data_IF_757639555375
#
_entry.id   IF_757639555375
#
_cell.length_a   1.000
_cell.length_b   1.000
_cell.length_c   1.000
_cell.angle_alpha   90.00
_cell.angle_beta   90.00
_cell.angle_gamma   90.00
#
_symmetry.space_group_name_H-M   'P 1'
#
loop_
_entity.id
_entity.type
_entity.pdbx_description
1 polymer ?
#
# COMPACT_ATOMS: atom_id res chain seq x y z
N UNK A 1 -25.22 29.05 -38.49
CA UNK A 1 -25.51 30.35 -37.84
C UNK A 1 -26.59 30.00 -36.48
N UNK A 2 -26.55 29.25 -35.56
CA UNK A 2 -27.55 29.12 -33.76
C UNK A 2 -26.69 29.92 -32.80
N UNK A 3 -27.21 30.45 -32.84
CA UNK A 3 -26.70 31.81 -31.60
C UNK A 3 -28.01 32.02 -30.71
N UNK A 4 -27.81 31.78 -29.33
CA UNK A 4 -28.58 32.38 -28.41
C UNK A 4 -29.64 31.30 -27.55
N UNK A 5 -29.32 30.64 -26.60
CA UNK A 5 -30.26 31.02 -25.39
C UNK A 5 -28.94 31.05 -24.30
N UNK A 6 -28.63 32.01 -24.43
CA UNK A 6 -27.62 32.63 -22.76
C UNK A 6 -28.69 32.11 -21.89
N UNK A 7 -28.25 31.36 -21.21
CA UNK A 7 -29.35 31.36 -19.92
C UNK A 7 -28.49 33.13 -18.91
N UNK A 8 -28.90 33.76 -18.01
CA UNK A 8 -28.66 34.96 -16.95
C UNK A 8 -27.66 34.04 -16.34
N UNK A 9 -26.24 34.85 -16.43
CA UNK A 9 -25.18 34.02 -14.90
C UNK A 9 -25.77 35.03 -14.22
N UNK A 10 -26.03 33.92 -13.29
CA UNK A 10 -26.73 34.00 -11.57
C UNK A 10 -25.35 34.98 -10.85
N UNK A 11 -25.08 36.23 -10.91
CA UNK A 11 -23.87 36.21 -9.66
C UNK A 11 -23.79 35.70 -8.72
N UNK A 12 -22.87 34.65 -8.48
CA UNK A 12 -22.45 34.12 -7.48
C UNK A 12 -21.73 35.08 -6.62
N UNK A 13 -21.78 35.74 -5.40
CA UNK A 13 -21.13 36.30 -4.83
C UNK A 13 -20.56 35.37 -3.49
N UNK A 14 -19.67 34.60 -4.36
CA UNK A 14 -18.64 33.61 -3.72
C UNK A 14 -17.33 34.44 -3.30
N UNK A 15 -17.65 35.29 -2.22
CA UNK A 15 -16.06 35.56 -1.34
C UNK A 15 -15.05 33.85 -1.68
N UNK A 16 -14.42 33.65 -2.16
CA UNK A 16 -13.62 32.89 -2.09
C UNK A 16 -13.65 32.25 -0.57
N UNK A 17 -13.59 31.79 -0.15
CA UNK A 17 -12.81 31.12 1.13
C UNK A 17 -11.52 30.63 0.66
N UNK A 18 -10.65 31.37 0.41
CA UNK A 18 -9.13 30.36 0.54
C UNK A 18 -9.10 29.36 1.87
N UNK A 19 -9.83 28.31 0.67
CA UNK A 19 -9.34 27.20 2.03
C UNK A 19 -7.98 26.83 2.19
N UNK A 20 -7.70 26.67 3.18
CA UNK A 20 -6.10 26.42 3.60
C UNK A 20 -6.10 24.93 2.80
N UNK A 21 -4.99 24.85 2.22
CA UNK A 21 -4.19 24.06 1.75
C UNK A 21 -4.15 22.75 3.03
N UNK A 22 -4.56 21.25 3.17
CA UNK A 22 -4.31 20.60 4.24
C UNK A 22 -3.42 19.82 4.02
N UNK A 23 -2.97 19.88 5.23
CA UNK A 23 -1.33 19.18 5.54
C UNK A 23 -1.56 18.15 5.15
N UNK A 24 -0.31 17.05 4.86
CA UNK A 24 -0.19 15.66 4.47
C UNK A 24 -0.81 14.78 5.61
N UNK A 25 -0.67 15.01 6.58
CA UNK A 25 -1.43 14.40 7.65
C UNK A 25 -2.74 13.98 7.94
N UNK A 26 -3.42 15.21 7.31
CA UNK A 26 -5.23 15.45 7.24
C UNK A 26 -5.45 14.35 5.85
N UNK A 27 -4.37 14.52 4.82
CA UNK A 27 -4.92 13.26 3.84
C UNK A 27 -4.19 11.90 4.16
N UNK A 28 -3.67 11.85 5.03
CA UNK A 28 -3.23 10.53 5.58
C UNK A 28 -4.20 9.70 6.52
N UNK A 29 -4.54 10.36 7.41
CA UNK A 29 -5.72 10.29 8.36
C UNK A 29 -7.41 10.22 7.41
N UNK A 30 -8.05 11.02 6.36
CA UNK A 30 -8.94 10.62 5.72
C UNK A 30 -8.61 9.79 4.50
N UNK A 31 -7.73 8.99 4.22
CA UNK A 31 -7.66 7.87 3.31
C UNK A 31 -6.94 8.45 1.80
N UNK A 32 -7.26 9.74 1.74
CA UNK A 32 -7.18 10.53 0.28
C UNK A 32 -6.00 10.32 0.07
N UNK A 33 -5.22 9.59 -0.66
CA UNK A 33 -4.56 8.89 -1.23
C UNK A 33 -3.93 9.77 -2.29
N UNK A 34 -4.88 10.17 -3.07
CA UNK A 34 -4.53 10.83 -4.60
C UNK A 34 -4.65 12.24 -3.68
N UNK A 35 -5.07 12.99 -3.06
CA UNK A 35 -4.43 14.20 -2.61
C UNK A 35 -3.03 14.07 -1.85
N UNK A 36 -2.71 13.52 -0.99
CA UNK A 36 -1.56 12.85 -0.58
C UNK A 36 -0.49 13.14 -1.75
N UNK A 37 -0.49 11.98 -2.83
CA UNK A 37 0.63 12.01 -3.74
C UNK A 37 0.81 13.39 -4.88
N UNK A 38 -0.70 14.34 -5.26
CA UNK A 38 -0.91 15.30 -5.76
C UNK A 38 0.72 16.24 -5.06
N UNK A 39 -0.01 16.41 -3.63
CA UNK A 39 1.04 17.12 -2.50
C UNK A 39 2.21 17.15 -2.49
N UNK A 40 2.39 15.89 -2.85
CA UNK A 40 4.23 15.30 -1.98
C UNK A 40 4.74 15.23 -3.63
N UNK A 41 4.33 14.99 -4.93
CA UNK A 41 4.61 15.67 -5.93
C UNK A 41 5.14 16.89 -6.22
N UNK A 42 4.23 17.61 -5.65
CA UNK A 42 5.01 18.72 -5.50
C UNK A 42 5.98 19.17 -4.46
N UNK A 43 6.20 18.86 -3.51
CA UNK A 43 6.53 18.98 -2.42
C UNK A 43 8.35 17.94 -2.85
N UNK A 44 8.59 17.26 -3.51
CA UNK A 44 9.20 16.47 -4.19
C UNK A 44 10.26 17.53 -4.99
N UNK A 45 9.61 17.97 -6.00
CA UNK A 45 10.07 19.33 -7.46
C UNK A 45 10.42 20.86 -6.05
N UNK A 46 10.14 20.73 -4.98
CA UNK A 46 10.68 22.28 -4.72
C UNK A 46 11.83 21.90 -3.85
N UNK A 47 11.59 20.70 -2.75
CA UNK A 47 12.21 20.31 -1.24
C UNK A 47 12.08 18.80 -1.52
N UNK A 48 13.30 18.09 -2.50
CA UNK A 48 13.45 16.36 -2.82
C UNK A 48 14.33 16.53 -1.26
N UNK A 49 13.30 15.36 -0.60
CA UNK A 49 13.53 14.10 0.60
C UNK A 49 13.41 12.98 0.73
N UNK A 50 14.19 12.14 1.30
CA UNK A 50 13.93 10.74 1.12
C UNK A 50 12.65 10.52 2.08
N UNK A 51 12.43 11.30 2.67
CA UNK A 51 11.11 11.16 3.48
C UNK A 51 9.58 11.46 2.71
N UNK A 52 9.72 12.50 2.08
CA UNK A 52 8.25 12.67 0.78
C UNK A 52 8.27 11.41 -0.65
N UNK A 53 9.60 10.98 -0.65
CA UNK A 53 9.72 9.93 -1.69
C UNK A 53 9.35 8.62 -0.97
N UNK A 54 9.96 8.37 0.10
CA UNK A 54 8.53 7.29 0.94
C UNK A 54 7.13 7.14 1.25
N UNK A 55 6.68 8.49 1.21
CA UNK A 55 5.95 9.08 1.55
C UNK A 55 4.81 8.84 0.21
N UNK A 56 5.78 9.24 -0.76
CA UNK A 56 5.00 8.91 -1.92
C UNK A 56 4.49 7.81 -2.39
N UNK A 57 5.38 7.20 -2.10
CA UNK A 57 5.56 5.13 -2.48
C UNK A 57 4.39 4.96 -1.66
N UNK A 58 4.15 4.98 -0.66
CA UNK A 58 3.64 4.87 0.27
C UNK A 58 2.07 5.05 0.28
N UNK A 59 1.38 6.00 -0.23
CA UNK A 59 0.12 6.86 -0.65
C UNK A 59 -0.02 6.37 -2.38
N UNK A 60 1.29 6.06 -3.19
CA UNK A 60 0.99 5.43 -4.28
C UNK A 60 0.47 3.30 -4.06
N UNK A 61 0.98 3.18 -3.07
CA UNK A 61 0.63 1.63 -2.77
C UNK A 61 -0.83 1.54 -2.41
N UNK A 62 -1.04 2.21 -1.23
CA UNK A 62 -2.40 2.31 -0.76
C UNK A 62 -3.33 2.90 -1.71
N UNK A 63 -2.95 3.78 -2.41
CA UNK A 63 -4.00 3.97 -3.46
C UNK A 63 -4.30 3.41 -4.83
N UNK A 64 -3.39 2.30 -4.45
CA UNK A 64 -3.65 1.24 -5.89
C UNK A 64 -2.66 1.29 -6.55
N UNK A 65 -1.79 2.76 -6.95
CA UNK A 65 -0.85 2.97 -8.26
C UNK A 65 0.41 1.65 -7.36
N UNK A 66 0.43 0.83 -7.78
CA UNK A 66 1.28 -0.50 -7.32
C UNK A 66 2.48 -0.42 -8.49
N UNK A 67 2.61 -0.22 -9.38
CA UNK A 67 3.58 -0.35 -10.28
C UNK A 67 4.35 1.32 -10.00
N UNK A 68 3.56 2.70 -9.82
CA UNK A 68 4.40 3.63 -9.65
C UNK A 68 5.24 3.28 -7.98
N UNK A 69 4.20 2.55 -7.24
CA UNK A 69 5.01 2.64 -5.70
C UNK A 69 6.70 1.77 -5.96
N UNK A 70 6.08 0.46 -6.99
CA UNK A 70 7.34 0.02 -7.08
C UNK A 70 8.31 0.67 -7.59
N UNK A 71 8.08 1.42 -8.71
CA UNK A 71 9.44 2.00 -9.28
C UNK A 71 9.88 2.70 -8.30
N UNK A 72 9.32 3.81 -7.30
CA UNK A 72 9.51 4.73 -6.21
C UNK A 72 10.77 3.88 -5.50
N UNK A 73 10.41 2.68 -4.79
CA UNK A 73 11.13 1.74 -3.54
C UNK A 73 12.21 1.37 -4.60
N UNK A 74 12.39 0.76 -5.89
CA UNK A 74 13.18 0.46 -6.65
C UNK A 74 14.49 1.26 -6.38
N UNK A 75 14.11 2.90 -6.78
CA UNK A 75 15.21 3.76 -6.82
C UNK A 75 15.72 4.36 -5.26
N UNK A 76 14.28 4.15 -4.37
CA UNK A 76 15.24 4.05 -3.17
C UNK A 76 15.96 3.46 -2.11
N UNK A 77 15.60 1.88 -2.74
CA UNK A 77 16.59 1.11 -2.09
C UNK A 77 18.41 0.73 -2.40
N UNK A 78 18.28 1.90 -3.73
CA UNK A 78 19.47 2.25 -4.20
C UNK A 78 20.60 3.37 -3.13
N UNK A 79 19.41 4.12 -2.65
CA UNK A 79 20.01 5.20 -2.10
C UNK A 79 20.95 4.69 -0.53
N UNK A 80 21.87 5.09 0.08
CA UNK A 80 22.76 4.56 1.10
C UNK A 80 21.97 5.04 2.39
N UNK A 81 20.96 5.77 2.36
CA UNK A 81 20.46 6.12 3.42
C UNK A 81 19.66 5.35 3.77
N UNK A 82 18.78 4.55 2.90
CA UNK A 82 17.52 3.75 2.69
C UNK A 82 17.37 3.07 3.78
N UNK A 83 16.43 3.04 4.19
CA UNK A 83 16.15 2.05 5.42
C UNK A 83 15.62 0.73 5.06
N UNK A 84 16.34 -0.49 5.88
CA UNK A 84 16.20 -1.88 5.25
C UNK A 84 14.81 -2.35 4.85
N UNK A 85 13.82 -1.74 5.77
CA UNK A 85 12.50 -2.61 5.99
C UNK A 85 11.99 -1.97 4.12
N UNK A 86 12.40 -0.96 3.84
CA UNK A 86 12.04 -0.47 2.10
C UNK A 86 11.94 -1.39 1.14
N UNK A 87 13.01 -2.74 1.10
CA UNK A 87 13.21 -3.57 0.67
C UNK A 87 11.95 -4.89 0.73
N UNK A 88 11.23 -4.41 2.09
CA UNK A 88 9.87 -5.52 2.14
C UNK A 88 8.90 -4.91 1.65
N UNK A 89 8.95 -3.48 1.96
CA UNK A 89 7.70 -2.73 1.27
C UNK A 89 8.08 -3.08 -0.30
N UNK A 90 9.15 -2.84 -1.44
CA UNK A 90 8.82 -3.32 -2.50
C UNK A 90 8.84 -4.89 -2.95
N UNK A 91 9.11 -5.82 -1.92
CA UNK A 91 8.26 -6.95 -2.33
C UNK A 91 6.46 -7.05 -2.02
N UNK A 92 6.43 -6.25 -1.46
CA UNK A 92 4.36 -5.97 -1.47
C UNK A 92 3.63 -5.18 -2.39
N UNK A 93 4.61 -4.46 -3.23
CA UNK A 93 4.34 -4.11 -4.30
C UNK A 93 4.76 -5.00 -5.87
N UNK A 94 5.62 -5.66 -5.52
CA UNK A 94 5.69 -6.30 -6.37
C UNK A 94 4.80 -7.72 -6.71
N UNK A 95 4.44 -7.80 -5.23
CA UNK A 95 3.11 -9.11 -5.37
C UNK A 95 2.12 -8.58 -5.89
N UNK A 96 1.70 -7.30 -5.75
CA UNK A 96 0.43 -6.64 -6.46
C UNK A 96 0.20 -6.56 -7.50
N UNK A 97 1.76 -6.39 -8.30
CA UNK A 97 1.82 -6.41 -9.89
C UNK A 97 2.55 -7.73 -10.78
N UNK A 98 2.32 -8.97 -9.96
CA UNK A 98 3.06 -10.14 -10.42
C UNK A 98 3.94 -10.34 -10.37
N UNK A 99 5.09 -9.67 -9.82
CA UNK A 99 6.84 -10.05 -9.90
C UNK A 99 7.36 -10.70 -8.96
N UNK A 100 6.86 -12.49 -8.69
CA UNK A 100 6.66 -12.93 -7.43
C UNK A 100 8.15 -13.57 -7.51
N UNK A 101 8.93 -13.63 -8.26
CA UNK A 101 10.22 -13.99 -8.36
C UNK A 101 11.18 -13.05 -7.83
N UNK A 102 11.16 -11.77 -8.42
CA UNK A 102 11.95 -10.71 -7.89
C UNK A 102 11.73 -10.30 -6.27
N UNK A 103 9.82 -10.67 -5.98
CA UNK A 103 9.82 -10.28 -4.64
C UNK A 103 10.53 -11.32 -3.73
N UNK A 104 10.70 -12.35 -4.17
CA UNK A 104 11.55 -13.60 -3.83
C UNK A 104 12.61 -13.76 -3.36
N UNK A 105 13.53 -13.18 -4.19
CA UNK A 105 14.98 -12.54 -4.60
C UNK A 105 15.60 -12.12 -3.69
N UNK A 106 14.39 -10.81 -3.05
CA UNK A 106 14.63 -9.67 -1.68
C UNK A 106 14.16 -10.30 -0.37
N UNK A 107 13.32 -10.45 -0.68
CA UNK A 107 13.03 -10.96 0.97
C UNK A 107 13.62 -12.37 1.92
N UNK A 108 14.08 -12.95 0.66
CA UNK A 108 15.17 -13.75 1.18
C UNK A 108 15.97 -13.48 1.73
N UNK A 109 16.77 -12.60 1.50
CA UNK A 109 17.93 -11.73 1.77
C UNK A 109 18.17 -11.00 2.39
N UNK A 110 16.36 -10.63 3.28
CA UNK A 110 16.38 -9.88 4.46
C UNK A 110 16.11 -10.50 6.13
N UNK A 111 16.59 -9.41 7.03
CA UNK A 111 16.40 -10.20 8.12
C UNK A 111 14.53 -10.95 8.75
N UNK A 112 15.35 -11.96 9.40
CA UNK A 112 13.83 -13.00 9.60
C UNK A 112 12.77 -12.03 10.72
N UNK A 113 12.08 -11.44 10.10
CA UNK A 113 10.63 -10.53 10.72
C UNK A 113 9.33 -11.18 10.27
N UNK A 114 8.49 -10.63 10.98
CA UNK A 114 7.16 -10.84 10.64
C UNK A 114 6.48 -10.41 9.35
N UNK A 115 6.93 -9.45 8.39
CA UNK A 115 6.33 -8.41 7.25
C UNK A 115 6.97 -10.00 6.34
N UNK A 116 8.60 -9.61 6.65
CA UNK A 116 9.12 -10.97 5.65
C UNK A 116 8.28 -12.43 5.75
N UNK A 117 8.19 -13.42 6.71
CA UNK A 117 7.54 -13.99 6.81
C UNK A 117 5.89 -13.97 5.95
N UNK A 118 5.11 -13.08 6.25
CA UNK A 118 4.11 -12.86 5.59
C UNK A 118 4.08 -12.87 4.28
N UNK A 119 5.33 -12.17 3.43
CA UNK A 119 5.84 -12.06 1.67
C UNK A 119 5.71 -13.76 1.56
N UNK A 120 7.10 -14.54 2.35
CA UNK A 120 6.92 -15.67 2.00
C UNK A 120 6.22 -16.61 1.24
N UNK A 121 5.26 -16.54 3.08
CA UNK A 121 4.51 -17.32 2.85
C UNK A 121 3.03 -17.03 1.65
N UNK A 122 2.84 -16.08 1.01
CA UNK A 122 1.85 -15.43 0.08
C UNK A 122 3.14 -16.05 -1.22
N UNK A 123 4.10 -16.11 -1.27
CA UNK A 123 4.65 -16.84 -2.38
C UNK A 123 5.02 -17.38 -2.79
N UNK A 124 5.00 -18.72 -1.60
CA UNK A 124 4.88 -20.08 -1.14
C UNK A 124 3.75 -20.61 -1.75
N UNK A 125 2.75 -20.13 -1.25
CA UNK A 125 1.21 -20.46 -1.93
C UNK A 125 0.93 -20.24 -3.48
N UNK A 126 1.30 -18.78 -3.85
CA UNK A 126 1.48 -18.92 -4.90
C UNK A 126 1.90 -19.46 -6.30
N UNK A 127 3.20 -20.18 -5.63
CA UNK A 127 4.27 -21.11 -6.42
C UNK A 127 3.70 -22.44 -5.97
N UNK A 128 2.65 -23.14 -5.00
CA UNK A 128 2.19 -24.21 -4.49
C UNK A 128 3.18 -25.43 -4.03
N UNK A 129 4.09 -24.54 -3.79
CA UNK A 129 5.03 -25.18 -2.47
C UNK A 129 4.29 -25.50 -1.28
N UNK A 130 3.43 -26.76 -1.30
CA UNK A 130 3.48 -26.89 0.10
C UNK A 130 3.84 -27.07 1.20
N UNK A 131 5.17 -27.47 1.42
CA UNK A 131 6.02 -27.33 1.49
C UNK A 131 6.57 -26.28 2.60
N UNK A 132 7.08 -25.31 2.00
CA UNK A 132 7.31 -23.68 2.25
C UNK A 132 5.77 -23.28 2.55
N UNK A 133 4.84 -23.44 2.25
CA UNK A 133 3.65 -22.71 2.72
C UNK A 133 3.47 -23.46 4.18
N UNK A 134 3.04 -24.43 4.21
CA UNK A 134 3.31 -25.15 5.85
C UNK A 134 4.46 -24.81 6.66
N UNK A 135 5.67 -24.37 6.39
CA UNK A 135 6.44 -24.03 7.00
C UNK A 135 6.71 -22.37 7.53
N UNK A 136 6.49 -21.63 6.17
CA UNK A 136 5.92 -20.22 6.81
C UNK A 136 4.78 -19.98 7.43
N UNK A 137 3.58 -20.68 6.96
CA UNK A 137 2.37 -20.74 8.20
C UNK A 137 2.51 -21.09 9.76
N UNK A 138 3.23 -22.19 10.00
CA UNK A 138 3.72 -22.29 11.22
C UNK A 138 4.68 -20.89 12.01
N UNK A 139 5.14 -20.30 11.39
CA UNK A 139 5.61 -19.33 12.14
C UNK A 139 5.00 -17.66 12.07
N UNK A 140 3.38 -17.85 11.58
CA UNK A 140 2.65 -16.58 12.51
C UNK A 140 2.15 -16.84 13.62
N UNK A 141 2.09 -15.78 14.18
CA UNK A 141 1.76 -15.20 15.37
C UNK A 141 0.13 -15.11 15.84
N UNK A 142 0.06 -14.53 16.91
CA UNK A 142 -1.42 -13.95 17.11
C UNK A 142 -1.75 -12.67 16.90
N UNK A 143 -0.82 -11.60 16.01
CA UNK A 143 -0.62 -10.21 15.83
C UNK A 143 -2.09 -10.19 14.51
N UNK A 144 -2.46 -8.97 14.51
CA UNK A 144 -3.22 -8.58 13.80
C UNK A 144 -3.24 -9.24 11.98
N UNK A 145 -1.88 -8.25 11.78
CA UNK A 145 -1.29 -8.68 10.33
C UNK A 145 -1.14 -10.17 10.20
N UNK A 146 -1.00 -11.24 10.87
CA UNK A 146 -0.19 -12.46 10.82
C UNK A 146 -1.82 -13.24 10.59
N UNK A 147 -2.79 -13.06 11.49
CA UNK A 147 -4.47 -13.09 11.47
C UNK A 147 -4.87 -12.63 10.17
N UNK A 148 -4.77 -11.55 9.33
CA UNK A 148 -5.19 -11.24 8.15
C UNK A 148 -4.58 -11.98 7.22
N UNK A 149 -3.10 -12.19 7.35
CA UNK A 149 -2.22 -12.86 6.46
C UNK A 149 -2.74 -14.79 6.30
N UNK A 150 -3.39 -14.69 7.61
CA UNK A 150 -3.68 -16.43 7.44
C UNK A 150 -5.15 -16.58 6.92
N UNK A 151 -5.97 -15.72 7.10
CA UNK A 151 -7.09 -15.17 7.08
C UNK A 151 -7.26 -15.32 4.77
N UNK A 152 -6.44 -15.16 4.44
CA UNK A 152 -6.36 -14.09 2.67
C UNK A 152 -5.80 -15.64 2.41
N UNK A 153 -4.98 -16.25 3.30
CA UNK A 153 -3.94 -17.80 2.27
C UNK A 153 -5.51 -18.36 2.05
N UNK A 154 -6.23 -19.15 3.00
CA UNK A 154 -7.56 -19.54 3.46
C UNK A 154 -8.26 -19.43 2.23
N UNK A 155 -8.92 -18.11 2.47
CA UNK A 155 -9.99 -17.54 1.26
C UNK A 155 -9.47 -18.14 -0.01
N UNK A 156 -8.00 -17.88 -0.38
CA UNK A 156 -7.38 -18.09 -1.77
C UNK A 156 -7.44 -19.14 -1.86
N UNK A 157 -7.99 -20.50 -1.09
CA UNK A 157 -7.86 -21.90 -1.32
C UNK A 157 -9.12 -22.27 -1.36
N UNK A 158 -10.15 -21.39 -1.42
CA UNK A 158 -11.42 -21.87 -1.23
C UNK A 158 -12.27 -22.12 0.27
N UNK A 159 -11.23 -22.30 0.81
CA UNK A 159 -11.91 -22.30 2.69
C UNK A 159 -12.81 -20.98 2.67
N UNK A 160 -13.16 -20.57 3.19
CA UNK A 160 -14.15 -19.43 3.05
C UNK A 160 -14.67 -19.05 4.58
N UNK A 161 -15.05 -20.32 5.18
CA UNK A 161 -16.02 -20.53 6.56
C UNK A 161 -14.90 -19.66 7.78
N UNK A 162 -13.73 -20.19 7.89
CA UNK A 162 -13.23 -19.89 9.16
C UNK A 162 -12.88 -18.40 8.70
N UNK A 163 -11.99 -18.27 7.46
CA UNK A 163 -11.31 -16.58 7.35
C UNK A 163 -12.62 -15.52 7.22
N UNK A 164 -13.85 -15.62 7.07
CA UNK A 164 -14.66 -15.01 7.18
C UNK A 164 -15.34 -14.91 8.65
N UNK A 165 -15.27 -15.77 9.84
CA UNK A 165 -15.18 -15.37 11.20
C UNK A 165 -13.89 -14.97 11.67
N UNK A 166 -12.65 -14.68 11.04
CA UNK A 166 -12.07 -14.24 11.77
C UNK A 166 -12.05 -12.64 11.22
N UNK A 167 -11.92 -12.25 10.07
CA UNK A 167 -12.69 -10.71 9.41
C UNK A 167 -13.76 -9.82 10.35
N UNK A 168 -14.41 -10.64 10.51
CA UNK A 168 -15.44 -10.08 11.37
C UNK A 168 -15.43 -10.22 12.79
N UNK A 169 -14.36 -10.90 13.37
CA UNK A 169 -13.81 -10.54 14.61
C UNK A 169 -12.85 -9.16 14.81
N UNK A 170 -11.92 -9.23 13.47
CA UNK A 170 -11.20 -8.27 14.11
C UNK A 170 -11.70 -6.99 13.43
N UNK A 171 -12.60 -7.12 12.38
CA UNK A 171 -13.35 -5.45 12.46
C UNK A 171 -14.54 -5.33 13.42
N UNK A 172 -14.70 -6.08 14.58
CA UNK A 172 -15.20 -5.69 15.69
C UNK A 172 -14.86 -5.42 16.62
N UNK A 173 -13.55 -5.80 17.19
CA UNK A 173 -12.71 -5.05 18.00
C UNK A 173 -11.88 -4.42 17.90
N UNK A 174 -11.66 -4.25 16.24
CA UNK A 174 -10.58 -2.62 15.77
C UNK A 174 -11.75 -1.37 15.22
N UNK A 175 -12.90 -1.37 15.49
CA UNK A 175 -14.25 -0.30 15.13
C UNK A 175 -13.43 1.06 15.81
#
# INVERSE_FOLDING_TARGET
MLFSRILPRKKVDSRTKVEKIKELDEFLDSRDYTGAIALLEHKQKTEPSLQNSLWLAYCAYHGGEYQTAAQTYETLVKQKDCPQEVNLYLCCAYLMIGQNDDARKIAEKQPKGELQNRILLHLAHKSGDDKKTSYYHSLLTTSVEDQMCYAAINFFRGHYGEPMVTYKSLITEHR
#
